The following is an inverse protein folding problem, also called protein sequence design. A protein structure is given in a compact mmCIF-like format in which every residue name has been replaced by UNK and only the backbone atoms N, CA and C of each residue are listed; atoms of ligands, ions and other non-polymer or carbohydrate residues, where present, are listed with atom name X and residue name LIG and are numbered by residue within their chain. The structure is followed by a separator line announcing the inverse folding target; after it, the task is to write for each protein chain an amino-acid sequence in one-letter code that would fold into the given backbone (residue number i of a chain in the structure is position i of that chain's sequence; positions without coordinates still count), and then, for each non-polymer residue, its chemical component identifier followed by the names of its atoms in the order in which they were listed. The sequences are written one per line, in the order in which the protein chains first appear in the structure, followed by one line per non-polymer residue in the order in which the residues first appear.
data_IF_129007270809
#
_entry.id   IF_129007270809
#
_cell.length_a   1.000
_cell.length_b   1.000
_cell.length_c   1.000
_cell.angle_alpha   90.00
_cell.angle_beta   90.00
_cell.angle_gamma   90.00
#
_symmetry.space_group_name_H-M   'P 1'
#
loop_
_entity.id
_entity.type
_entity.pdbx_description
1 polymer ?
#
# COMPACT_ATOMS: atom_id res chain seq x y z
N UNK A 1 42.08 -36.03 41.20
CA UNK A 1 41.00 -35.83 40.05
C UNK A 1 39.93 -35.91 40.69
N UNK A 2 38.67 -34.93 40.44
CA UNK A 2 38.99 -33.72 39.78
C UNK A 2 37.75 -32.47 39.93
N UNK A 3 38.28 -31.36 40.66
CA UNK A 3 36.93 -30.13 40.67
C UNK A 3 36.50 -29.71 39.47
N UNK A 4 35.16 -29.32 39.41
CA UNK A 4 34.67 -29.21 38.26
C UNK A 4 33.52 -28.40 39.00
N UNK A 5 34.01 -26.69 39.40
CA UNK A 5 32.58 -25.97 39.44
C UNK A 5 32.11 -25.25 38.41
N UNK A 6 31.02 -25.77 37.50
CA UNK A 6 30.02 -25.06 36.63
C UNK A 6 28.59 -24.22 36.97
N UNK A 7 29.20 -22.74 37.13
CA UNK A 7 28.40 -21.69 37.75
C UNK A 7 27.53 -21.45 36.19
N UNK A 8 26.10 -22.20 36.27
CA UNK A 8 25.64 -21.43 35.11
C UNK A 8 24.64 -21.04 35.41
N UNK A 9 24.46 -19.49 35.20
CA UNK A 9 23.95 -17.98 34.97
C UNK A 9 22.87 -18.48 34.07
N UNK A 10 21.95 -18.33 34.02
CA UNK A 10 20.32 -18.75 33.16
C UNK A 10 19.88 -17.34 33.36
N UNK A 11 20.11 -16.22 32.77
CA UNK A 11 19.64 -15.13 32.36
C UNK A 11 17.77 -14.71 32.05
N UNK A 12 16.83 -14.76 32.75
CA UNK A 12 15.76 -15.08 32.40
C UNK A 12 15.78 -13.93 30.89
N UNK A 13 15.53 -13.76 30.31
CA UNK A 13 14.94 -12.40 29.27
C UNK A 13 13.73 -12.32 29.72
N UNK A 14 13.12 -11.01 30.19
CA UNK A 14 11.68 -10.62 30.54
C UNK A 14 11.73 -9.80 28.93
N UNK A 15 10.73 -10.21 28.41
CA UNK A 15 9.66 -9.62 27.16
C UNK A 15 9.17 -8.81 27.74
N UNK A 16 9.60 -7.43 27.26
CA UNK A 16 8.64 -6.54 28.08
C UNK A 16 7.66 -6.12 26.79
N UNK A 17 6.48 -6.58 26.90
CA UNK A 17 5.27 -6.77 25.64
C UNK A 17 5.07 -5.08 25.88
N UNK A 18 5.49 -4.31 24.86
CA UNK A 18 5.49 -2.68 24.72
C UNK A 18 3.91 -2.99 23.94
N UNK A 19 3.12 -2.24 24.98
CA UNK A 19 1.62 -2.02 24.06
C UNK A 19 1.40 -0.98 23.71
N UNK A 20 2.04 -0.81 22.57
CA UNK A 20 1.78 0.35 21.66
C UNK A 20 0.65 0.71 21.52
N UNK A 21 0.20 2.04 22.84
CA UNK A 21 -1.30 2.44 22.68
C UNK A 21 -1.51 3.20 21.06
N UNK A 22 -2.41 2.65 20.31
CA UNK A 22 -2.98 2.91 18.91
C UNK A 22 -3.59 4.38 19.62
N UNK A 23 -2.95 5.27 19.55
CA UNK A 23 -3.43 6.43 19.15
C UNK A 23 -4.41 7.05 17.93
N UNK A 24 -5.44 7.04 18.16
CA UNK A 24 -6.14 7.00 16.78
C UNK A 24 -5.84 8.38 16.61
N UNK A 25 -5.13 8.73 15.66
CA UNK A 25 -4.24 9.68 14.92
C UNK A 25 -5.82 10.21 14.13
N UNK A 26 -6.47 11.30 14.55
CA UNK A 26 -7.59 12.12 13.80
C UNK A 26 -6.80 13.02 12.81
N UNK A 27 -5.87 12.77 12.07
CA UNK A 27 -4.78 12.98 11.30
C UNK A 27 -5.51 12.57 10.18
N UNK A 28 -6.90 12.69 9.89
CA UNK A 28 -7.32 12.37 8.36
C UNK A 28 -7.19 12.68 7.29
N UNK A 29 -6.53 13.59 6.95
CA UNK A 29 -6.17 14.35 5.52
C UNK A 29 -4.64 15.00 5.55
N UNK A 30 -3.76 14.52 6.30
CA UNK A 30 -2.82 15.12 6.36
C UNK A 30 -1.27 14.21 6.42
N UNK A 31 -1.43 12.66 6.12
CA UNK A 31 -0.82 11.67 6.22
C UNK A 31 -0.77 10.43 4.62
N UNK A 32 -1.72 11.29 3.45
CA UNK A 32 -0.98 10.52 2.12
C UNK A 32 0.08 9.65 1.61
N UNK A 33 0.12 8.21 1.90
CA UNK A 33 1.52 7.92 0.86
C UNK A 33 1.11 8.11 -0.53
N UNK A 34 2.59 9.10 -0.95
CA UNK A 34 2.44 9.28 -2.33
C UNK A 34 3.05 8.14 -3.04
N UNK A 35 2.40 7.46 -3.83
CA UNK A 35 2.66 6.46 -4.64
C UNK A 35 2.93 6.46 -6.21
N UNK A 36 4.02 5.70 -6.94
CA UNK A 36 4.22 5.69 -8.12
C UNK A 36 3.84 4.22 -8.59
N UNK A 37 3.03 3.93 -9.71
CA UNK A 37 2.35 2.79 -9.91
C UNK A 37 2.66 2.36 -11.50
N UNK A 38 3.17 1.27 -11.84
CA UNK A 38 2.81 0.71 -13.21
C UNK A 38 2.18 -0.17 -13.41
N UNK A 39 1.01 -0.28 -14.07
CA UNK A 39 0.00 -0.67 -14.07
C UNK A 39 -0.44 -1.19 -15.56
N UNK A 40 -0.70 -2.47 -15.72
CA UNK A 40 -0.58 -3.16 -17.25
C UNK A 40 -2.38 -3.34 -17.14
N UNK A 41 -3.15 -3.30 -18.55
CA UNK A 41 -4.23 -3.64 -18.55
C UNK A 41 -4.53 -5.50 -18.62
N UNK A 42 -5.55 -6.08 -18.59
CA UNK A 42 -5.79 -7.55 -19.13
C UNK A 42 -6.24 -7.62 -20.51
N UNK A 43 -6.71 -6.17 -20.55
CA UNK A 43 -7.13 -6.17 -22.12
C UNK A 43 -6.99 -4.79 -22.76
N UNK A 44 -7.22 -4.53 -23.71
CA UNK A 44 -6.86 -3.63 -24.64
C UNK A 44 -7.85 -2.71 -24.32
N UNK A 45 -7.94 -0.71 -23.83
CA UNK A 45 -8.36 -0.06 -23.36
C UNK A 45 -8.82 1.18 -24.39
N UNK A 46 -9.66 1.52 -24.16
CA UNK A 46 -9.93 2.52 -25.44
C UNK A 46 -8.64 4.02 -24.73
N UNK A 47 -7.87 4.65 -25.85
CA UNK A 47 -6.66 5.83 -25.59
C UNK A 47 -7.61 7.26 -25.17
N UNK A 48 -8.51 7.38 -25.68
CA UNK A 48 -9.37 8.53 -25.25
C UNK A 48 -10.03 8.33 -23.73
N UNK A 49 -10.11 7.26 -23.61
CA UNK A 49 -10.42 7.42 -21.69
C UNK A 49 -9.96 8.05 -21.17
N UNK A 50 -10.45 8.67 -19.64
CA UNK A 50 -9.81 9.04 -18.32
C UNK A 50 -9.85 8.67 -17.70
N UNK A 51 -8.12 8.26 -17.66
CA UNK A 51 -7.37 7.12 -17.42
C UNK A 51 -7.34 7.31 -15.58
N UNK A 52 -7.25 8.66 -15.41
CA UNK A 52 -6.91 9.53 -14.05
C UNK A 52 -8.31 9.49 -13.50
N UNK A 53 -9.48 9.35 -13.86
CA UNK A 53 -10.81 8.98 -12.79
C UNK A 53 -10.80 7.48 -12.59
N UNK A 54 -10.67 6.66 -14.02
CA UNK A 54 -9.98 5.31 -14.43
C UNK A 54 -9.06 4.72 -12.43
N UNK A 55 -7.84 5.16 -12.75
CA UNK A 55 -7.28 4.61 -11.63
C UNK A 55 -7.63 5.24 -10.15
N UNK A 56 -7.68 6.26 -10.25
CA UNK A 56 -8.58 7.10 -8.75
C UNK A 56 -10.03 5.88 -7.90
N UNK A 57 -10.21 5.26 -9.33
CA UNK A 57 -10.99 4.39 -8.84
C UNK A 57 -10.50 3.06 -8.61
N UNK A 58 -9.89 2.84 -9.23
CA UNK A 58 -8.93 1.22 -9.18
C UNK A 58 -8.05 1.56 -7.63
N UNK A 59 -7.43 2.43 -7.50
CA UNK A 59 -6.13 2.15 -6.49
C UNK A 59 -7.65 2.79 -5.13
N UNK A 60 -8.73 3.61 -5.21
CA UNK A 60 -9.85 3.91 -3.96
C UNK A 60 -10.38 2.36 -3.76
N UNK A 61 -10.72 2.16 -4.93
CA UNK A 61 -12.13 0.55 -4.44
C UNK A 61 -10.75 -0.27 -3.88
N UNK A 62 -9.55 -0.44 -4.20
CA UNK A 62 -8.78 -1.76 -3.66
C UNK A 62 -8.71 -1.52 -2.30
N UNK A 63 -7.51 -0.34 -2.00
CA UNK A 63 -7.85 0.15 -0.87
C UNK A 63 -8.81 -0.11 0.05
N UNK A 64 -10.20 0.64 0.07
CA UNK A 64 -11.42 0.67 0.68
C UNK A 64 -11.21 -0.92 1.04
N UNK A 65 -11.43 -1.67 -0.02
CA UNK A 65 -11.58 -3.49 0.36
C UNK A 65 -10.58 -3.80 1.35
N UNK A 66 -9.57 -3.59 1.15
CA UNK A 66 -8.40 -4.44 1.83
C UNK A 66 -8.58 -3.44 3.77
N UNK A 67 -9.17 -2.52 3.57
CA UNK A 67 -8.39 -1.64 5.15
C UNK A 67 -10.19 -1.57 5.56
N UNK A 68 -11.41 -1.92 5.25
CA UNK A 68 -11.74 -2.19 5.46
C UNK A 68 -12.79 -0.89 5.99
N UNK A 69 -12.23 0.23 5.22
CA UNK A 69 -12.58 1.59 5.74
C UNK A 69 -12.61 2.53 4.35
N UNK A 70 -13.16 3.73 4.41
CA UNK A 70 -12.82 4.81 3.60
C UNK A 70 -11.49 4.94 3.41
N UNK A 71 -11.70 5.72 1.91
CA UNK A 71 -10.07 5.97 1.73
C UNK A 71 -10.12 7.82 1.15
N UNK A 72 -9.56 8.74 1.39
CA UNK A 72 -8.67 9.72 1.29
C UNK A 72 -8.04 9.85 -0.25
N UNK A 73 -8.85 9.61 -1.24
CA UNK A 73 -7.80 10.09 -2.87
C UNK A 73 -7.64 11.73 -3.04
N UNK A 74 -6.46 11.95 -2.95
CA UNK A 74 -6.06 13.64 -3.40
C UNK A 74 -6.03 13.87 -5.09
N UNK A 75 -6.27 12.52 -5.94
CA UNK A 75 -6.04 12.29 -7.06
C UNK A 75 -5.11 11.64 -7.59
N UNK A 76 -5.02 10.62 -8.88
CA UNK A 76 -4.05 10.03 -9.85
C UNK A 76 -3.97 11.02 -11.10
N UNK A 77 -2.97 10.85 -11.26
CA UNK A 77 -2.12 11.70 -12.73
C UNK A 77 -1.77 10.31 -13.68
N UNK A 78 -2.54 9.76 -14.69
CA UNK A 78 -1.80 8.48 -15.40
C UNK A 78 -0.64 8.97 -16.56
N UNK A 79 0.42 8.30 -16.72
CA UNK A 79 0.98 8.19 -18.37
C UNK A 79 1.00 7.17 -19.04
N UNK A 80 0.06 7.29 -19.99
CA UNK A 80 0.41 5.50 -21.27
C UNK A 80 1.69 5.30 -21.37
N UNK A 81 2.43 4.55 -21.36
CA UNK A 81 3.59 4.13 -22.19
C UNK A 81 3.24 3.21 -23.60
N UNK A 82 4.85 3.34 -24.40
CA UNK A 82 4.53 2.41 -25.65
C UNK A 82 4.21 0.87 -25.28
N UNK A 83 4.25 0.97 -24.55
CA UNK A 83 4.19 -0.86 -24.55
C UNK A 83 2.70 -1.32 -23.93
N UNK A 84 1.67 -0.43 -23.71
CA UNK A 84 0.30 -0.98 -23.43
C UNK A 84 0.47 -0.91 -21.20
N UNK A 85 1.50 -0.41 -21.16
CA UNK A 85 1.52 -0.05 -19.11
C UNK A 85 1.43 1.37 -19.01
N UNK A 86 1.24 1.73 -17.82
CA UNK A 86 0.40 3.05 -17.17
C UNK A 86 1.73 3.77 -15.94
N UNK A 87 2.18 4.40 -16.10
CA UNK A 87 2.54 5.07 -15.01
C UNK A 87 1.61 5.90 -14.54
N UNK A 88 1.68 6.34 -13.15
CA UNK A 88 0.43 6.41 -12.15
C UNK A 88 0.59 6.51 -10.83
N UNK A 89 0.68 8.37 -10.88
CA UNK A 89 1.06 8.73 -9.14
C UNK A 89 -0.64 8.85 -8.59
N UNK A 90 0.02 8.77 -7.60
CA UNK A 90 -1.49 8.72 -6.65
C UNK A 90 -1.37 9.40 -5.19
N UNK A 91 -1.36 10.21 -4.93
CA UNK A 91 -1.96 10.57 -3.08
C UNK A 91 -2.68 10.18 -2.43
N UNK A 92 -2.81 8.84 -1.94
CA UNK A 92 -3.99 8.20 -0.99
C UNK A 92 -3.51 7.87 0.25
N UNK A 93 -4.91 8.00 1.01
CA UNK A 93 -4.90 7.55 2.87
C UNK A 93 -5.98 6.52 2.90
N UNK A 94 -6.22 5.82 3.77
CA UNK A 94 -7.18 5.07 4.26
C UNK A 94 -7.40 5.40 5.69
N UNK A 95 -8.88 5.31 6.17
CA UNK A 95 -9.21 5.61 7.35
C UNK A 95 -8.62 4.86 8.22
N UNK A 96 -8.40 5.45 9.32
CA UNK A 96 -7.53 4.41 10.47
C UNK A 96 -6.18 4.62 10.59
N UNK A 97 -5.22 3.93 9.19
CA UNK A 97 -3.83 3.91 8.54
C UNK A 97 -3.21 5.03 8.79
N UNK A 98 -1.66 4.98 8.97
CA UNK A 98 -0.68 6.13 8.44
C UNK A 98 -0.58 5.91 6.70
N UNK A 99 0.54 7.01 6.53
CA UNK A 99 0.63 7.08 5.24
C UNK A 99 2.17 5.86 5.17
N UNK A 100 2.65 5.53 6.17
CA UNK A 100 3.96 4.41 6.01
C UNK A 100 2.53 2.87 5.82
N UNK A 101 1.84 2.83 6.68
CA UNK A 101 0.66 1.61 6.82
C UNK A 101 0.27 1.86 5.66
N UNK A 102 -0.29 2.86 4.95
CA UNK A 102 -0.91 2.59 3.60
C UNK A 102 -0.08 2.33 2.12
N UNK A 103 1.20 2.80 2.07
CA UNK A 103 2.51 2.53 1.31
C UNK A 103 2.46 1.16 1.77
N UNK A 104 3.15 0.70 2.98
CA UNK A 104 2.89 -1.25 3.49
C UNK A 104 2.24 -1.77 2.50
N UNK A 105 0.62 -1.31 2.23
CA UNK A 105 -0.43 -2.39 2.11
C UNK A 105 -0.33 -1.31 0.13
N UNK A 106 -0.09 -0.92 -0.20
CA UNK A 106 0.18 -0.23 -1.71
C UNK A 106 1.15 -1.43 -2.46
N UNK A 107 2.27 -1.39 -1.55
CA UNK A 107 3.36 -1.78 -2.26
C UNK A 107 2.90 -3.42 -2.15
N UNK A 108 2.30 -3.91 -0.86
CA UNK A 108 2.43 -5.23 -1.12
C UNK A 108 1.34 -5.85 -2.67
N UNK A 109 0.82 -4.60 -3.46
CA UNK A 109 -0.09 -5.30 -4.55
C UNK A 109 0.77 -5.88 -5.40
N UNK A 110 1.94 -5.46 -5.28
CA UNK A 110 2.69 -5.87 -6.77
C UNK A 110 2.78 -7.38 -7.28
N UNK A 111 2.49 -7.85 -8.37
CA UNK A 111 1.84 -8.99 -8.94
C UNK A 111 0.34 -9.10 -9.09
N UNK A 112 -0.32 -8.56 -7.89
CA UNK A 112 -1.85 -8.84 -8.02
C UNK A 112 -2.63 -8.26 -9.55
N UNK A 113 -3.97 -8.04 -9.52
CA UNK A 113 -4.84 -7.72 -10.20
C UNK A 113 -5.73 -6.70 -9.48
N UNK A 114 -5.75 -5.48 -10.21
CA UNK A 114 -7.02 -4.98 -9.26
C UNK A 114 -8.16 -4.79 -10.56
N UNK A 115 -9.63 -4.54 -9.88
CA UNK A 115 -10.69 -4.55 -10.62
C UNK A 115 -10.83 -3.00 -11.04
N UNK A 116 -10.93 -2.94 -12.49
CA UNK A 116 -11.10 -1.45 -12.74
C UNK A 116 -12.57 -1.10 -13.79
N UNK A 117 -12.92 -0.16 -13.52
CA UNK A 117 -13.74 0.19 -14.93
C UNK A 117 -13.80 -0.29 -16.45
N UNK A 118 -12.48 0.15 -16.83
CA UNK A 118 -12.43 -0.14 -18.47
C UNK A 118 -12.07 -1.42 -18.49
N UNK A 119 -10.80 -1.59 -17.19
CA UNK A 119 -10.07 -3.42 -17.82
C UNK A 119 -9.59 -3.86 -16.17
N UNK A 120 -8.98 -4.87 -16.00
CA UNK A 120 -8.96 -5.13 -14.80
C UNK A 120 -6.92 -4.77 -14.92
N UNK A 121 -6.24 -4.76 -13.69
CA UNK A 121 -5.09 -3.69 -14.26
C UNK A 121 -4.00 -5.19 -12.99
N UNK A 122 -3.42 -5.36 -13.82
CA UNK A 122 -2.58 -6.03 -13.19
C UNK A 122 -1.19 -5.16 -12.60
N UNK A 123 -1.04 -4.87 -11.50
CA UNK A 123 0.63 -4.00 -10.32
C UNK A 123 1.71 -4.66 -10.67
N UNK A 124 2.25 -3.80 -11.75
CA UNK A 124 3.87 -4.54 -11.90
C UNK A 124 4.54 -3.87 -10.97
N UNK A 125 4.86 -2.61 -10.58
CA UNK A 125 5.54 -2.01 -9.44
C UNK A 125 4.45 -1.34 -8.34
N UNK A 126 5.03 -0.60 -7.35
CA UNK A 126 4.53 0.49 -6.49
C UNK A 126 6.29 0.92 -5.82
N UNK A 127 6.35 2.10 -5.91
CA UNK A 127 7.06 2.64 -5.26
C UNK A 127 6.75 3.86 -4.44
N UNK A 128 6.72 4.01 -3.09
CA UNK A 128 5.80 5.16 -2.13
C UNK A 128 7.14 5.72 -1.58
N UNK A 129 6.90 7.01 -1.00
CA UNK A 129 7.82 8.07 -0.57
C UNK A 129 7.38 8.40 1.04
#
# INVERSE_FOLDING_TARGET
MIFISSKVFIALAAVVSVATASTVSQKRQEDLASCDFVFQPDAPVDPSADFDTEFNFVIGRSLSIETGGGTFNAGSTATENADDTFNVHDDIGADGKTAEETAAILTGWVGETKEGIAANWLVLSVTCA
#
